data_IF_613746905665
#
_entry.id   IF_613746905665
#
_cell.length_a   1.000
_cell.length_b   1.000
_cell.length_c   1.000
_cell.angle_alpha   90.00
_cell.angle_beta   90.00
_cell.angle_gamma   90.00
#
_symmetry.space_group_name_H-M   'P 1'
#
loop_
_entity.id
_entity.type
_entity.pdbx_description
1 polymer ?
#
# COMPACT_ATOMS: atom_id res chain seq x y z
N UNK A 1 -1.36 -11.09 29.00
CA UNK A 1 -0.63 -9.65 29.02
C UNK A 1 0.84 -9.57 29.00
N UNK A 2 0.69 -10.64 27.76
CA UNK A 2 2.63 -10.27 27.26
C UNK A 2 3.42 -8.95 27.45
N UNK A 3 4.28 -9.26 27.95
CA UNK A 3 5.52 -7.92 28.72
C UNK A 3 5.92 -8.49 28.04
N UNK A 4 6.88 -7.32 27.47
CA UNK A 4 8.44 -7.12 26.63
C UNK A 4 8.89 -6.45 27.53
N UNK A 5 9.89 -7.27 28.11
CA UNK A 5 10.79 -6.80 28.75
C UNK A 5 12.36 -6.21 28.16
N UNK A 6 13.02 -5.44 28.23
CA UNK A 6 14.43 -4.63 27.68
C UNK A 6 15.47 -5.98 27.56
N UNK A 7 15.77 -6.32 26.36
CA UNK A 7 17.06 -6.22 26.15
C UNK A 7 17.13 -5.90 24.60
N UNK A 8 18.29 -4.55 24.29
CA UNK A 8 18.08 -3.91 23.01
C UNK A 8 19.60 -5.05 22.59
N UNK A 9 19.15 -5.84 21.77
CA UNK A 9 20.30 -6.45 20.97
C UNK A 9 19.70 -6.00 19.17
N UNK A 10 20.51 -5.17 18.57
CA UNK A 10 20.56 -5.17 17.45
C UNK A 10 20.60 -6.35 16.69
N UNK A 11 20.02 -7.49 16.69
CA UNK A 11 20.05 -8.54 15.80
C UNK A 11 19.17 -8.35 14.63
N UNK A 12 19.99 -8.08 13.22
CA UNK A 12 19.50 -8.18 11.61
C UNK A 12 18.77 -9.58 11.66
N UNK A 13 17.03 -9.81 11.93
CA UNK A 13 16.60 -10.75 11.69
C UNK A 13 15.89 -11.87 12.54
N UNK A 14 15.37 -11.25 13.85
CA UNK A 14 14.45 -12.63 13.82
C UNK A 14 13.33 -13.13 14.35
N UNK A 15 12.48 -11.79 12.97
CA UNK A 15 10.74 -12.45 13.24
C UNK A 15 10.20 -11.39 12.17
N UNK A 16 11.39 -10.73 11.31
CA UNK A 16 10.90 -9.74 10.31
C UNK A 16 11.17 -10.44 8.64
N UNK A 17 10.50 -10.36 8.09
CA UNK A 17 10.78 -10.26 6.34
C UNK A 17 11.23 -9.23 5.72
N UNK A 18 13.16 -9.87 5.76
CA UNK A 18 13.95 -8.68 4.62
C UNK A 18 14.43 -8.89 3.20
N UNK A 19 13.24 -10.06 2.70
CA UNK A 19 13.30 -9.75 1.20
C UNK A 19 12.43 -8.34 1.01
N UNK A 20 12.83 -8.45 -0.49
CA UNK A 20 12.83 -7.32 -1.48
C UNK A 20 11.11 -7.19 -1.58
N UNK A 21 10.53 -8.16 -1.58
CA UNK A 21 9.36 -8.12 -2.16
C UNK A 21 8.09 -7.75 -0.67
N UNK A 22 8.88 -8.01 1.00
CA UNK A 22 8.48 -7.66 2.02
C UNK A 22 8.71 -6.08 2.20
N UNK A 23 9.78 -5.86 2.03
CA UNK A 23 10.24 -4.70 2.07
C UNK A 23 9.10 -3.91 1.37
N UNK A 24 9.00 -3.60 -0.04
CA UNK A 24 8.31 -3.02 -1.09
C UNK A 24 6.69 -2.71 -0.36
N UNK A 25 6.30 -4.04 0.00
CA UNK A 25 5.14 -4.12 0.35
C UNK A 25 4.92 -3.03 1.85
N UNK A 26 5.70 -3.57 2.47
CA UNK A 26 5.62 -2.51 3.88
C UNK A 26 5.98 -1.11 3.70
N UNK A 27 6.70 -1.22 2.84
CA UNK A 27 7.00 0.78 2.13
C UNK A 27 5.49 1.26 1.46
N UNK A 28 4.85 0.23 0.91
CA UNK A 28 3.58 0.64 0.60
C UNK A 28 2.79 0.86 1.61
N UNK A 29 2.29 -0.17 2.56
CA UNK A 29 1.50 0.03 3.15
C UNK A 29 1.79 1.34 4.64
N UNK A 30 2.96 1.83 4.93
CA UNK A 30 3.56 2.58 5.62
C UNK A 30 2.99 3.86 4.95
N UNK A 31 3.45 4.08 3.66
CA UNK A 31 3.22 5.09 2.59
C UNK A 31 1.85 5.38 2.55
N UNK A 32 0.71 4.62 2.75
CA UNK A 32 -0.64 5.00 2.78
C UNK A 32 -1.40 5.03 4.17
N UNK A 33 -1.01 5.02 4.94
CA UNK A 33 -1.03 4.89 6.21
C UNK A 33 -1.01 6.23 7.08
N UNK A 34 -1.95 6.92 7.43
CA UNK A 34 -1.84 8.38 8.39
C UNK A 34 -2.04 7.75 9.94
N UNK A 35 -0.51 8.34 10.32
CA UNK A 35 -0.32 7.84 11.68
C UNK A 35 -0.87 8.75 12.93
N UNK A 36 -1.54 9.67 12.41
CA UNK A 36 -1.84 10.27 13.56
C UNK A 36 -3.68 10.55 13.32
N UNK A 37 -4.30 9.54 12.97
CA UNK A 37 -5.19 9.19 13.13
C UNK A 37 -5.57 7.53 14.19
N UNK A 38 -6.22 7.88 15.22
CA UNK A 38 -6.27 6.44 15.69
C UNK A 38 -7.02 5.39 15.24
N UNK A 39 -6.58 3.88 15.23
CA UNK A 39 -7.45 3.38 14.36
C UNK A 39 -8.69 2.29 15.07
N UNK A 40 -8.80 2.87 15.82
CA UNK A 40 -9.85 2.71 16.98
C UNK A 40 -10.76 3.42 16.62
N UNK A 41 -10.55 4.58 16.44
CA UNK A 41 -11.59 6.10 16.10
C UNK A 41 -11.85 5.88 14.57
N UNK A 42 -11.49 5.86 13.62
CA UNK A 42 -11.45 5.70 12.00
C UNK A 42 -10.31 4.83 11.51
N UNK A 43 -10.42 3.18 11.64
CA UNK A 43 -9.30 2.27 10.96
C UNK A 43 -8.85 3.24 9.29
N UNK A 44 -10.83 3.17 8.47
CA UNK A 44 -9.84 3.54 7.16
C UNK A 44 -9.35 4.99 6.83
N UNK A 45 -9.58 5.48 7.53
CA UNK A 45 -8.25 7.03 7.40
C UNK A 45 -6.99 7.03 8.16
N UNK A 46 -7.45 5.99 9.13
CA UNK A 46 -5.86 5.58 9.73
C UNK A 46 -5.33 4.72 8.40
N UNK A 47 -5.57 3.95 8.00
CA UNK A 47 -5.27 3.05 6.99
C UNK A 47 -4.83 3.24 5.72
N UNK A 48 -5.65 5.08 5.16
CA UNK A 48 -5.60 5.17 3.83
C UNK A 48 -5.68 6.65 3.68
N UNK A 49 -5.85 7.27 4.69
CA UNK A 49 -5.86 8.99 4.76
C UNK A 49 -4.79 9.84 3.66
N UNK A 50 -3.75 9.18 3.95
CA UNK A 50 -2.38 9.41 3.25
C UNK A 50 -2.14 9.24 1.78
N UNK A 51 -2.71 7.68 1.22
CA UNK A 51 -3.03 7.41 0.00
C UNK A 51 -3.95 8.40 -0.50
N UNK A 52 -5.53 8.38 0.05
CA UNK A 52 -6.24 9.30 -0.57
C UNK A 52 -5.96 10.78 -0.38
N UNK A 53 -5.25 11.22 0.14
CA UNK A 53 -4.48 12.32 0.08
C UNK A 53 -3.62 12.59 -0.81
N UNK A 54 -2.60 11.62 -1.65
CA UNK A 54 -2.08 11.64 -2.85
C UNK A 54 -2.53 11.09 -4.26
N UNK A 55 -4.43 11.12 -3.89
CA UNK A 55 -4.79 10.40 -5.19
C UNK A 55 -5.62 11.04 -5.96
N UNK A 56 -6.03 12.25 -5.87
CA UNK A 56 -6.62 12.68 -6.62
C UNK A 56 -8.22 12.20 -7.88
N UNK A 57 -8.91 12.67 -7.50
CA UNK A 57 -10.17 12.20 -8.63
C UNK A 57 -9.38 13.12 -10.04
N UNK A 58 -9.06 12.37 -11.08
CA UNK A 58 -9.00 13.66 -12.35
C UNK A 58 -10.34 13.58 -12.86
N UNK A 59 -10.29 14.99 -13.41
CA UNK A 59 -11.60 15.52 -13.93
C UNK A 59 -12.17 14.51 -15.16
N UNK A 60 -11.16 12.79 -15.50
CA UNK A 60 -12.12 12.56 -16.70
C UNK A 60 -12.61 10.99 -15.72
N UNK A 61 -12.39 10.92 -14.49
CA UNK A 61 -12.65 10.11 -13.69
C UNK A 61 -13.87 10.57 -12.91
N UNK A 62 -14.76 9.25 -12.31
CA UNK A 62 -15.30 9.43 -10.99
C UNK A 62 -15.02 8.62 -9.86
N UNK A 63 -13.72 8.31 -9.33
CA UNK A 63 -13.55 7.20 -8.54
C UNK A 63 -12.08 6.98 -8.58
N UNK A 64 -11.48 6.86 -8.28
CA UNK A 64 -10.08 6.47 -7.54
C UNK A 64 -10.00 5.31 -6.97
N UNK A 65 -9.15 4.09 -7.53
CA UNK A 65 -9.08 2.84 -6.17
C UNK A 65 -7.97 1.94 -6.80
N UNK A 66 -7.68 1.14 -5.90
CA UNK A 66 -6.20 0.66 -5.86
C UNK A 66 -6.82 -0.86 -7.29
N UNK A 67 -8.25 -0.96 -6.87
CA UNK A 67 -8.91 -1.99 -8.19
C UNK A 67 -9.27 -1.48 -9.53
N UNK A 68 -9.48 0.09 -9.94
CA UNK A 68 -9.51 0.17 -10.87
C UNK A 68 -7.87 0.83 -11.41
N UNK A 69 -6.85 1.04 -10.80
CA UNK A 69 -5.47 0.88 -10.96
C UNK A 69 -5.21 -0.33 -11.71
N UNK A 70 -5.68 -1.56 -10.81
CA UNK A 70 -5.15 -2.83 -11.70
C UNK A 70 -6.10 -3.01 -12.93
N UNK A 71 -7.16 -2.02 -12.93
CA UNK A 71 -8.01 -2.78 -14.53
C UNK A 71 -7.28 -2.12 -15.40
N UNK A 72 -6.63 -0.58 -15.14
CA UNK A 72 -6.21 0.13 -15.86
C UNK A 72 -4.76 -0.70 -16.44
N UNK A 73 -3.73 -1.13 -15.76
CA UNK A 73 -2.84 -1.89 -16.01
C UNK A 73 -3.51 -3.29 -16.62
N UNK A 74 -4.21 -3.80 -16.19
CA UNK A 74 -4.80 -5.10 -17.23
C UNK A 74 -5.00 -4.48 -18.52
N UNK A 75 -6.05 -3.64 -18.61
CA UNK A 75 -6.29 -3.50 -20.10
C UNK A 75 -5.15 -2.76 -20.96
N UNK A 76 -4.02 -1.92 -20.10
CA UNK A 76 -2.54 -1.97 -21.14
C UNK A 76 -2.17 -3.11 -21.79
N UNK A 77 -2.14 -4.33 -20.45
CA UNK A 77 -1.88 -5.64 -21.33
C UNK A 77 -2.13 -5.66 -22.09
N UNK A 78 -3.21 -5.88 -21.81
CA UNK A 78 -4.48 -6.71 -23.04
C UNK A 78 -4.13 -5.84 -24.60
N UNK A 79 -4.11 -4.42 -24.13
CA UNK A 79 -3.89 -3.62 -25.71
C UNK A 79 -2.64 -4.11 -26.28
N UNK A 80 -1.48 -4.18 -25.75
CA UNK A 80 -0.32 -4.24 -25.77
C UNK A 80 -0.03 -5.78 -26.43
N UNK A 81 -0.67 -6.99 -26.08
CA UNK A 81 -1.35 -8.02 -26.83
C UNK A 81 -1.80 -8.03 -27.57
N UNK A 82 -2.94 -7.26 -28.20
CA UNK A 82 -3.82 -7.10 -29.46
C UNK A 82 -2.58 -6.22 -30.20
N UNK A 83 -2.23 -5.36 -29.81
CA UNK A 83 -1.38 -4.74 -30.96
C UNK A 83 -0.23 -5.68 -31.59
N UNK A 84 0.61 -6.82 -30.78
CA UNK A 84 0.99 -7.73 -31.26
C UNK A 84 0.46 -8.63 -32.37
N UNK A 85 -0.91 -8.49 -32.49
CA UNK A 85 -1.12 -9.11 -33.65
C UNK A 85 -1.30 -8.42 -34.93
N UNK A 86 -1.30 -6.94 -35.12
CA UNK A 86 -0.96 -6.03 -36.12
C UNK A 86 0.52 -6.15 -36.59
#
# INVERSE_FOLDING_TARGET
>A
LVKSNEDDKTSAGGDRCLKKECLEAATMILYSRKKSVNPCDDFYEHSCGNWIASHEISPRDNAVGVFLNLRDILDERLRGESWKIF
#
